data_IF_440657529511
#
_entry.id   IF_440657529511
#
_cell.length_a   1.000
_cell.length_b   1.000
_cell.length_c   1.000
_cell.angle_alpha   90.00
_cell.angle_beta   90.00
_cell.angle_gamma   90.00
#
_symmetry.space_group_name_H-M   'P 1'
#
loop_
_entity.id
_entity.type
_entity.pdbx_description
1 polymer ?
#
# COMPACT_ATOMS: atom_id res chain seq x y z
N UNK A 1 5.10 9.95 10.52
CA UNK A 1 3.70 10.21 11.10
C UNK A 1 2.42 9.86 10.46
N UNK A 2 2.49 9.34 8.55
CA UNK A 2 0.93 9.04 7.82
C UNK A 2 0.94 7.83 8.33
N UNK A 3 2.55 6.89 7.99
CA UNK A 3 2.51 5.08 7.43
C UNK A 3 2.44 4.29 9.10
N UNK A 4 2.72 4.83 9.97
CA UNK A 4 1.89 4.41 11.63
C UNK A 4 0.52 4.32 11.76
N UNK A 5 0.06 5.72 11.77
CA UNK A 5 -1.31 5.24 11.39
C UNK A 5 -1.99 4.95 10.87
N UNK A 6 -1.79 4.01 9.67
CA UNK A 6 -2.28 3.77 8.18
C UNK A 6 -2.09 1.87 8.77
N UNK A 7 -0.62 1.89 9.41
CA UNK A 7 -0.47 0.25 9.54
C UNK A 7 -0.97 0.32 11.55
N UNK A 8 -1.08 1.35 11.94
CA UNK A 8 -1.99 0.38 13.16
C UNK A 8 -3.35 0.22 12.77
N UNK A 9 -4.42 1.05 12.16
CA UNK A 9 -5.46 1.28 11.99
C UNK A 9 -6.10 0.19 10.69
N UNK A 10 -5.43 -0.12 10.02
CA UNK A 10 -4.97 -0.95 8.74
C UNK A 10 -6.25 -2.15 9.36
N UNK A 11 -5.98 -2.80 10.14
CA UNK A 11 -7.06 -3.92 10.85
C UNK A 11 -8.52 -3.40 11.04
N UNK A 12 -8.50 -2.34 11.70
CA UNK A 12 -9.57 -1.52 11.51
C UNK A 12 -10.87 -1.64 9.95
N UNK A 13 -9.64 -0.99 9.41
CA UNK A 13 -10.05 -0.74 7.70
C UNK A 13 -10.62 -2.18 7.21
N UNK A 14 -9.96 -3.18 6.98
CA UNK A 14 -10.40 -4.34 6.54
C UNK A 14 -11.76 -5.04 7.41
N UNK A 15 -11.99 -4.89 8.41
CA UNK A 15 -12.83 -5.44 9.41
C UNK A 15 -13.97 -4.26 9.25
N UNK A 16 -13.92 -2.85 9.17
CA UNK A 16 -15.23 -2.37 9.53
C UNK A 16 -16.34 -2.80 8.84
N UNK A 17 -16.32 -3.31 8.06
CA UNK A 17 -18.10 -3.66 7.23
C UNK A 17 -18.16 -4.81 7.17
N UNK A 18 -17.21 -5.91 7.75
CA UNK A 18 -17.62 -7.13 8.37
C UNK A 18 -18.73 -8.04 9.24
N UNK A 19 -20.15 -8.20 8.88
CA UNK A 19 -21.33 -7.95 9.74
C UNK A 19 -20.76 -9.18 10.74
N UNK A 20 -20.18 -10.34 10.47
CA UNK A 20 -20.27 -11.80 11.77
C UNK A 20 -19.40 -11.27 11.75
N UNK A 21 -18.88 -11.04 13.46
CA UNK A 21 -18.57 -10.94 14.98
C UNK A 21 -16.81 -11.96 14.67
N UNK A 22 -16.54 -13.20 14.30
CA UNK A 22 -16.14 -13.91 14.23
C UNK A 22 -15.01 -14.08 12.94
N UNK A 23 -15.67 -13.14 11.87
CA UNK A 23 -15.14 -12.82 10.38
C UNK A 23 -14.19 -11.51 10.85
N UNK A 24 -15.23 -10.36 11.62
CA UNK A 24 -14.41 -9.08 12.45
C UNK A 24 -13.41 -9.62 13.00
N UNK A 25 -13.29 -10.12 13.91
CA UNK A 25 -12.07 -10.76 14.51
C UNK A 25 -10.74 -12.00 13.62
N UNK A 26 -11.31 -12.05 12.49
CA UNK A 26 -10.48 -13.10 11.92
C UNK A 26 -9.73 -11.97 10.80
N UNK A 27 -10.42 -10.82 10.41
CA UNK A 27 -10.45 -9.85 9.25
C UNK A 27 -9.32 -9.10 10.38
N UNK A 28 -9.49 -8.47 11.75
CA UNK A 28 -8.32 -7.86 12.26
C UNK A 28 -7.23 -8.90 12.45
N UNK A 29 -7.12 -10.01 13.39
CA UNK A 29 -6.23 -10.72 13.28
C UNK A 29 -4.97 -11.12 12.09
N UNK A 30 -5.60 -11.79 10.67
CA UNK A 30 -5.20 -12.06 9.15
C UNK A 30 -4.75 -10.46 8.73
N UNK A 31 -5.28 -9.50 9.18
CA UNK A 31 -4.29 -8.22 8.38
C UNK A 31 -3.48 -7.50 9.14
N UNK A 32 -3.35 -7.89 10.38
CA UNK A 32 -2.15 -7.85 11.86
C UNK A 32 -1.05 -8.55 11.32
N UNK A 33 -1.18 -10.13 10.74
CA UNK A 33 0.16 -10.42 10.33
C UNK A 33 0.46 -10.36 9.53
N UNK A 34 -0.08 -10.26 8.34
CA UNK A 34 0.47 -9.90 7.03
C UNK A 34 1.10 -8.91 7.02
N UNK A 35 0.41 -7.94 7.90
CA UNK A 35 1.39 -6.45 7.86
C UNK A 35 2.75 -6.91 8.73
N UNK A 36 2.33 -7.73 9.75
CA UNK A 36 3.75 -7.60 10.58
C UNK A 36 5.26 -8.52 9.51
N UNK A 37 4.82 -9.84 8.82
CA UNK A 37 5.43 -10.14 7.57
C UNK A 37 5.81 -9.19 6.89
N UNK A 38 5.10 -8.59 6.45
CA UNK A 38 5.21 -7.53 5.09
C UNK A 38 6.56 -6.58 5.55
N UNK A 39 6.30 -6.27 7.04
CA UNK A 39 7.40 -5.18 7.54
C UNK A 39 8.90 -5.70 7.38
N UNK A 40 8.72 -6.77 7.95
CA UNK A 40 9.95 -7.95 8.06
C UNK A 40 10.60 -8.05 6.92
N UNK A 41 9.67 -8.48 5.73
CA UNK A 41 10.35 -8.78 4.17
C UNK A 41 10.82 -7.05 3.75
N UNK A 42 9.58 -6.48 3.54
CA UNK A 42 10.52 -4.88 3.41
C UNK A 42 11.54 -4.21 3.61
N UNK A 43 12.19 -4.77 5.18
CA UNK A 43 13.19 -4.19 5.97
C UNK A 43 14.38 -4.66 5.39
N UNK A 44 14.26 -5.83 5.35
CA UNK A 44 15.24 -7.18 4.98
C UNK A 44 15.58 -6.65 3.49
N UNK A 45 14.73 -6.96 2.19
CA UNK A 45 14.55 -6.57 1.11
C UNK A 45 15.14 -5.29 0.79
N UNK A 46 15.17 -3.84 1.85
CA UNK A 46 15.44 -2.76 1.07
C UNK A 46 16.82 -2.57 1.63
N UNK A 47 17.64 -3.35 2.62
CA UNK A 47 18.95 -3.27 3.25
C UNK A 47 19.69 -4.40 1.95
N UNK A 48 19.09 -5.47 1.84
CA UNK A 48 19.72 -6.43 0.79
C UNK A 48 20.01 -5.76 -0.35
N UNK A 49 19.25 -4.87 -1.49
CA UNK A 49 18.89 -4.35 -2.33
C UNK A 49 19.71 -3.12 -2.28
N UNK A 50 20.03 -2.45 -1.32
CA UNK A 50 21.09 -1.46 -1.34
C UNK A 50 22.39 -1.82 -1.17
N UNK A 51 23.73 -1.43 -2.12
CA UNK A 51 25.23 -2.30 -2.25
C UNK A 51 25.53 -1.86 -0.99
N UNK A 52 25.22 -1.19 0.47
CA UNK A 52 25.98 -0.76 1.81
C UNK A 52 25.09 -1.03 2.45
N UNK A 53 23.78 -2.02 2.41
CA UNK A 53 23.12 -2.22 3.31
C UNK A 53 22.11 -1.38 4.37
N UNK A 54 22.13 -0.16 3.80
CA UNK A 54 21.08 0.56 4.27
C UNK A 54 19.45 0.76 4.23
N UNK A 55 19.03 1.07 4.56
CA UNK A 55 17.59 1.24 4.60
C UNK A 55 17.05 2.12 3.72
N UNK A 56 16.44 2.12 3.01
CA UNK A 56 15.56 3.55 1.97
C UNK A 56 14.15 3.51 3.04
N UNK A 57 14.33 4.96 2.90
CA UNK A 57 12.98 6.01 3.80
C UNK A 57 11.56 5.17 2.84
N UNK A 58 12.06 5.60 1.93
CA UNK A 58 10.62 5.18 0.40
C UNK A 58 10.32 3.53 1.11
N UNK A 59 11.08 2.94 0.55
CA UNK A 59 10.39 1.51 1.09
C UNK A 59 9.91 1.36 2.65
N UNK A 60 10.25 1.73 4.11
CA UNK A 60 10.03 1.58 4.94
C UNK A 60 8.70 2.58 5.25
N UNK A 61 8.61 3.54 4.91
CA UNK A 61 7.09 4.65 4.56
C UNK A 61 6.32 3.53 3.59
N UNK A 62 6.30 2.96 2.87
CA UNK A 62 4.98 2.76 1.54
C UNK A 62 5.22 1.44 1.43
N UNK A 63 6.39 0.42 1.50
CA UNK A 63 5.88 -1.35 1.14
C UNK A 63 5.68 -1.98 2.36
N UNK A 64 6.23 -1.02 3.19
CA UNK A 64 5.47 -1.96 4.61
C UNK A 64 3.90 -2.19 4.69
N UNK A 65 3.24 -0.85 4.04
CA UNK A 65 2.04 -1.29 4.07
C UNK A 65 1.31 -2.27 3.20
N UNK A 66 2.10 -2.67 2.48
CA UNK A 66 1.91 -3.45 1.02
C UNK A 66 0.97 -4.66 2.05
N UNK A 67 1.02 -5.54 2.74
CA UNK A 67 0.33 -6.51 3.39
C UNK A 67 -1.17 -6.31 3.81
N UNK A 68 -1.10 -4.94 4.47
CA UNK A 68 -2.51 -4.43 4.50
C UNK A 68 -2.85 -4.49 3.34
N UNK A 69 -3.12 -4.20 2.26
CA UNK A 69 -3.37 -4.04 1.16
C UNK A 69 -3.79 -5.48 0.10
N UNK A 70 -2.34 -5.99 0.36
CA UNK A 70 -2.92 -7.40 -0.10
C UNK A 70 -3.62 -8.59 0.96
N UNK A 71 -4.09 -8.38 1.97
CA UNK A 71 -5.17 -8.58 3.02
C UNK A 71 -6.37 -8.68 2.72
N UNK A 72 -6.79 -8.10 2.11
CA UNK A 72 -8.19 -7.62 2.15
C UNK A 72 -9.19 -8.06 1.78
N UNK A 73 -9.33 -8.54 0.37
CA UNK A 73 -10.29 -9.41 0.13
C UNK A 73 -10.45 -10.90 0.76
N UNK A 74 -9.15 -11.66 1.38
CA UNK A 74 -9.00 -12.50 2.05
C UNK A 74 -9.62 -12.21 3.68
N UNK A 75 -9.50 -11.11 4.06
CA UNK A 75 -9.31 -10.83 5.48
C UNK A 75 -10.05 -11.45 6.13
N UNK A 76 -11.23 -11.71 6.48
CA UNK A 76 -12.31 -12.35 6.72
C UNK A 76 -12.50 -13.83 6.37
N UNK A 77 -11.30 -14.21 5.24
CA UNK A 77 -11.76 -15.66 5.16
C UNK A 77 -11.00 -16.50 5.92
N UNK A 78 -10.98 -17.93 6.05
CA UNK A 78 -9.72 -19.25 6.65
C UNK A 78 -9.28 -19.23 5.89
N UNK A 79 -8.03 -18.59 5.88
CA UNK A 79 -6.64 -18.67 5.18
C UNK A 79 -5.71 -18.90 6.31
N UNK A 80 -6.20 -19.07 7.38
CA UNK A 80 -5.10 -19.31 8.77
C UNK A 80 -4.22 -18.28 8.71
N UNK A 81 -3.58 -18.48 10.24
CA UNK A 81 -2.23 -17.49 10.46
C UNK A 81 -0.92 -17.68 9.40
N UNK A 82 -0.74 -19.08 8.90
CA UNK A 82 0.19 -19.13 8.08
C UNK A 82 -0.38 -18.70 6.53
N UNK A 83 -1.16 -18.42 6.16
CA UNK A 83 -1.95 -17.71 4.86
C UNK A 83 -1.45 -16.49 4.70
N UNK A 84 -1.99 -15.81 5.79
CA UNK A 84 -1.98 -14.18 6.27
C UNK A 84 -0.34 -13.98 5.99
N UNK A 85 0.45 -14.72 6.90
CA UNK A 85 2.03 -14.32 6.61
C UNK A 85 2.41 -14.64 5.45
N UNK A 86 1.88 -15.17 4.26
CA UNK A 86 2.79 -15.59 3.49
C UNK A 86 2.39 -14.75 2.20
N UNK A 87 1.01 -14.31 2.54
CA UNK A 87 0.16 -12.80 1.53
C UNK A 87 1.46 -11.77 2.17
N UNK A 88 1.50 -11.54 3.03
CA UNK A 88 2.75 -10.25 3.67
C UNK A 88 3.91 -10.91 3.05
N UNK A 89 4.79 -11.92 3.47
CA UNK A 89 6.00 -11.35 2.96
C UNK A 89 5.92 -11.35 1.12
N UNK A 90 4.95 -11.96 0.80
CA UNK A 90 4.99 -12.13 -0.84
C UNK A 90 4.63 -10.46 -1.05
N UNK A 91 3.31 -9.70 -0.24
CA UNK A 91 3.41 -7.93 -1.01
C UNK A 91 4.45 -7.37 -0.43
N UNK A 92 5.51 -8.26 0.51
CA UNK A 92 6.81 -7.14 0.70
C UNK A 92 7.75 -7.03 -0.28
N UNK A 93 7.80 -8.36 -0.19
CA UNK A 93 9.01 -8.84 -1.46
C UNK A 93 8.48 -7.83 -3.06
N UNK A 94 7.28 -7.87 -3.91
CA UNK A 94 6.81 -7.56 -4.54
C UNK A 94 6.81 -5.72 -4.88
N UNK A 95 6.44 -5.38 -3.39
CA UNK A 95 6.10 -3.94 -3.11
C UNK A 95 7.44 -2.92 -3.70
N UNK A 96 8.48 -3.61 -2.54
CA UNK A 96 9.84 -3.12 -2.18
C UNK A 96 10.62 -3.77 -3.66
N UNK A 97 10.51 -4.36 -4.30
CA UNK A 97 11.10 -4.64 -5.57
C UNK A 97 10.13 -3.69 -6.73
N UNK A 98 9.40 -3.40 -6.73
CA UNK A 98 8.55 -2.24 -7.21
C UNK A 98 9.43 -0.70 -7.35
N UNK A 99 9.18 -0.59 -5.77
CA UNK A 99 9.82 0.59 -5.79
C UNK A 99 11.28 0.71 -5.76
N UNK A 100 11.72 -0.52 -6.44
CA UNK A 100 13.11 -0.26 -6.74
C UNK A 100 13.84 -0.25 -7.94
N UNK A 101 13.24 -1.40 -8.65
CA UNK A 101 13.42 -1.44 -9.92
C UNK A 101 12.03 -1.10 -11.17
N UNK A 102 10.94 -1.01 -10.87
CA UNK A 102 9.76 -1.26 -11.42
C UNK A 102 9.68 0.11 -11.59
N UNK A 103 9.50 0.76 -10.64
CA UNK A 103 9.09 2.66 -10.76
C UNK A 103 10.40 3.24 -12.13
N UNK A 104 11.76 3.11 -11.62
CA UNK A 104 12.54 4.01 -12.63
C UNK A 104 11.98 3.08 -14.06
N UNK A 105 11.89 2.03 -13.62
CA UNK A 105 12.07 0.94 -15.90
C UNK A 105 10.20 1.69 -15.85
N UNK A 106 9.15 2.59 -15.49
CA UNK A 106 7.80 2.51 -16.17
C UNK A 106 8.46 4.03 -16.21
N UNK A 107 8.96 5.24 -15.66
CA UNK A 107 9.18 6.77 -15.76
C UNK A 107 10.21 6.48 -16.72
N UNK A 108 11.39 5.68 -16.83
CA UNK A 108 12.28 5.95 -17.78
C UNK A 108 11.73 5.52 -19.57
N UNK A 109 11.28 3.98 -19.48
CA UNK A 109 10.90 3.51 -20.90
C UNK A 109 9.69 3.77 -21.03
N UNK A 110 8.47 3.76 -20.21
CA UNK A 110 7.12 3.56 -20.30
C UNK A 110 6.30 5.70 -20.09
N UNK A 111 7.14 6.26 -19.48
CA UNK A 111 6.42 7.70 -19.18
C UNK A 111 5.66 7.65 -18.58
N UNK A 112 5.54 6.69 -17.73
CA UNK A 112 4.65 6.50 -16.56
C UNK A 112 5.12 6.91 -15.53
N UNK A 113 4.74 8.19 -15.04
CA UNK A 113 5.71 9.17 -14.03
C UNK A 113 4.44 8.65 -12.24
N UNK A 114 4.48 7.79 -11.40
CA UNK A 114 4.37 7.21 -9.97
C UNK A 114 4.63 7.68 -9.11
N UNK A 115 4.51 8.86 -8.61
CA UNK A 115 5.08 10.21 -7.85
C UNK A 115 5.34 9.34 -6.12
N UNK A 116 4.14 8.79 -5.54
CA UNK A 116 4.24 8.00 -4.29
C UNK A 116 4.30 6.45 -4.46
N UNK A 117 4.33 6.03 -6.16
CA UNK A 117 4.81 4.31 -6.46
C UNK A 117 3.53 3.93 -5.83
N UNK A 118 2.43 4.36 -6.03
CA UNK A 118 0.91 3.93 -5.62
C UNK A 118 0.65 2.34 -6.14
N UNK A 119 1.09 2.27 -7.85
CA UNK A 119 1.44 1.30 -8.46
C UNK A 119 2.34 -0.11 -7.46
N UNK A 120 3.30 -0.13 -6.51
CA UNK A 120 4.00 -0.46 -5.73
C UNK A 120 3.20 -1.20 -4.28
N UNK A 121 2.33 0.03 -3.94
CA UNK A 121 1.88 0.47 -2.79
C UNK A 121 0.29 -0.58 -2.75
N UNK A 122 -0.12 -0.18 -4.12
CA UNK A 122 -2.19 -0.43 -3.65
C UNK A 122 -1.54 -1.32 -5.14
N UNK A 123 -1.12 -0.71 -6.25
CA UNK A 123 -1.82 -1.71 -7.55
C UNK A 123 -1.17 -3.54 -7.48
N UNK A 124 0.16 -3.06 -7.60
CA UNK A 124 0.65 -4.73 -7.64
C UNK A 124 -0.13 -5.64 -6.13
N UNK A 125 0.08 -5.14 -5.04
CA UNK A 125 -0.47 -5.98 -3.55
C UNK A 125 -1.96 -5.98 -3.33
N UNK A 126 -2.70 -5.36 -4.51
CA UNK A 126 -4.22 -5.40 -4.83
C UNK A 126 -4.67 -6.30 -5.55
N UNK A 127 -3.43 -6.40 -6.64
CA UNK A 127 -4.28 -7.72 -7.64
C UNK A 127 -3.69 -8.78 -6.64
N UNK A 128 -2.84 -9.07 -6.13
CA UNK A 128 -2.03 -10.04 -5.48
C UNK A 128 -3.41 -10.40 -4.19
N UNK A 129 -4.18 -9.50 -3.97
CA UNK A 129 -4.96 -9.92 -2.48
C UNK A 129 -6.46 -10.63 -3.22
N UNK A 130 -6.95 -9.98 -4.54
CA UNK A 130 -7.71 -10.41 -5.53
C UNK A 130 -7.83 -11.48 -5.67
N UNK A 131 -6.16 -12.46 -5.98
CA UNK A 131 -6.09 -13.79 -6.50
C UNK A 131 -5.63 -14.65 -4.95
N UNK A 132 -5.87 -13.94 -3.98
CA UNK A 132 -5.62 -14.76 -2.66
C UNK A 132 -7.21 -14.82 -2.16
N UNK A 133 -8.06 -13.55 -2.26
CA UNK A 133 -9.55 -14.37 -2.61
C UNK A 133 -10.08 -14.83 -3.46
N UNK A 134 -9.49 -15.18 -4.56
CA UNK A 134 -9.79 -15.70 -5.75
C UNK A 134 -9.43 -17.45 -4.94
N UNK A 135 -8.30 -17.99 -4.88
CA UNK A 135 -7.60 -19.12 -3.84
C UNK A 135 -8.44 -19.65 -2.76
N UNK A 136 -8.35 -18.50 -1.67
CA UNK A 136 -9.44 -18.38 -0.49
C UNK A 136 -11.16 -18.99 -0.95
N UNK A 137 -11.37 -18.11 -1.47
CA UNK A 137 -13.00 -18.95 -1.82
C UNK A 137 -13.25 -20.05 -3.03
N UNK A 138 -12.34 -20.57 -3.47
CA UNK A 138 -11.77 -21.98 -4.17
C UNK A 138 -11.78 -23.27 -3.23
N UNK A 139 -11.14 -22.85 -2.16
CA UNK A 139 -10.81 -23.75 -1.15
C UNK A 139 -11.52 -23.87 -0.06
N UNK A 140 -12.81 -22.72 -0.24
CA UNK A 140 -13.31 -22.49 1.06
C UNK A 140 -14.86 -23.93 0.78
N UNK A 141 -15.10 -24.51 2.26
CA UNK A 141 -15.97 -25.51 2.30
C UNK A 141 -16.77 -25.69 3.31
N UNK A 142 -17.50 -26.43 3.35
CA UNK A 142 -18.57 -26.09 5.01
C UNK A 142 -17.59 -26.96 6.25
N UNK A 143 -16.95 -27.65 5.65
CA UNK A 143 -16.18 -28.91 6.70
C UNK A 143 -14.58 -27.60 7.62
N UNK A 144 -14.55 -26.68 6.44
CA UNK A 144 -13.67 -25.67 7.29
C UNK A 144 -13.95 -24.38 7.93
N UNK A 145 -15.41 -23.77 7.60
CA UNK A 145 -15.79 -22.64 7.78
C UNK A 145 -17.08 -23.12 9.04
N UNK A 146 -17.55 -24.52 9.29
CA UNK A 146 -19.02 -24.72 9.83
C UNK A 146 -20.29 -24.15 9.49
N UNK A 147 -20.97 -23.52 10.48
CA UNK A 147 -22.03 -22.55 10.51
C UNK A 147 -21.53 -21.07 9.85
N UNK A 148 -19.97 -20.46 10.56
CA UNK A 148 -19.79 -19.27 9.39
C UNK A 148 -19.51 -19.71 8.13
N UNK A 149 -20.13 -20.59 7.05
CA UNK A 149 -19.42 -20.94 5.86
C UNK A 149 -20.51 -19.87 5.32
N UNK A 150 -21.92 -19.97 5.67
CA UNK A 150 -22.84 -19.01 5.42
C UNK A 150 -22.80 -17.57 5.60
N UNK A 151 -22.60 -17.42 6.37
CA UNK A 151 -21.98 -15.78 7.02
C UNK A 151 -21.11 -15.36 6.21
N UNK A 152 -20.37 -15.46 5.19
CA UNK A 152 -19.09 -15.42 4.79
C UNK A 152 -19.06 -15.52 3.18
N UNK A 153 -19.52 -16.40 2.73
CA UNK A 153 -20.21 -17.15 0.95
C UNK A 153 -21.90 -17.30 1.01
N UNK A 154 -21.98 -16.24 -0.35
CA UNK A 154 -23.30 -16.52 -0.48
C UNK A 154 -24.31 -17.62 -0.53
N UNK A 155 -24.81 -18.36 0.08
CA UNK A 155 -25.84 -19.59 -0.43
C UNK A 155 -26.50 -19.84 -1.72
N UNK A 156 -26.00 -19.53 -2.76
CA UNK A 156 -26.60 -19.19 -3.91
C UNK A 156 -25.66 -19.89 -4.68
N UNK A 157 -24.37 -19.89 -4.16
CA UNK A 157 -23.23 -20.60 -5.36
C UNK A 157 -22.08 -21.73 -4.62
N UNK A 158 -21.75 -21.98 -5.18
CA UNK A 158 -20.65 -23.15 -4.68
C UNK A 158 -19.36 -22.49 -4.83
N UNK A 159 -18.42 -23.11 -4.20
CA UNK A 159 -17.00 -22.50 -3.78
C UNK A 159 -15.91 -22.10 -5.69
N UNK A 160 -16.36 -22.67 -6.47
CA UNK A 160 -15.81 -22.62 -7.32
C UNK A 160 -16.23 -21.48 -8.19
N UNK A 161 -17.95 -21.73 -7.89
CA UNK A 161 -18.36 -20.38 -8.81
C UNK A 161 -18.35 -18.90 -8.26
N UNK A 162 -17.96 -19.25 -7.02
CA UNK A 162 -18.17 -17.77 -5.67
C UNK A 162 -16.27 -17.75 -6.52
N UNK A 163 -15.27 -18.37 -6.52
CA UNK A 163 -13.59 -17.98 -7.05
C UNK A 163 -14.27 -17.31 -8.20
N UNK A 164 -14.95 -17.87 -9.52
CA UNK A 164 -15.47 -17.35 -10.73
C UNK A 164 -15.84 -15.93 -10.84
N UNK A 165 -16.89 -15.30 -9.76
CA UNK A 165 -17.10 -14.39 -9.38
C UNK A 165 -15.91 -13.56 -8.76
N UNK A 166 -15.35 -13.87 -7.69
CA UNK A 166 -13.99 -13.03 -7.52
C UNK A 166 -12.89 -12.47 -8.88
N UNK A 167 -12.49 -13.50 -9.61
CA UNK A 167 -12.09 -13.59 -10.47
C UNK A 167 -12.78 -12.48 -11.66
N UNK A 168 -14.12 -12.57 -11.78
CA UNK A 168 -14.42 -11.50 -12.92
C UNK A 168 -14.77 -9.91 -12.03
N UNK A 169 -14.97 -10.18 -10.69
CA UNK A 169 -14.57 -9.03 -10.01
C UNK A 169 -13.55 -8.09 -9.86
N UNK A 170 -12.20 -8.58 -10.00
CA UNK A 170 -11.05 -8.13 -10.25
C UNK A 170 -10.71 -7.88 -11.73
N UNK A 171 -11.37 -8.67 -12.15
CA UNK A 171 -11.06 -8.04 -14.06
C UNK A 171 -12.10 -6.42 -14.49
N UNK A 172 -12.96 -6.74 -14.42
CA UNK A 172 -14.37 -5.64 -13.84
C UNK A 172 -13.39 -4.91 -13.26
N UNK A 173 -12.52 -4.41 -12.24
CA UNK A 173 -12.36 -3.59 -11.57
C UNK A 173 -11.07 -2.85 -12.16
N UNK A 174 -10.47 -4.14 -13.02
CA UNK A 174 -9.26 -3.33 -13.81
C UNK A 174 -9.16 -2.61 -14.96
N UNK A 175 -10.47 -3.04 -15.51
CA UNK A 175 -11.18 -2.67 -17.00
C UNK A 175 -12.18 -1.00 -16.26
N UNK A 176 -12.42 -0.76 -15.23
CA UNK A 176 -13.10 -0.03 -15.01
C UNK A 176 -12.03 1.38 -14.48
N UNK A 177 -11.52 0.97 -13.68
CA UNK A 177 -10.15 1.90 -13.66
C UNK A 177 -9.19 2.37 -14.57
N UNK A 178 -9.04 1.40 -15.53
CA UNK A 178 -8.49 2.36 -16.48
C UNK A 178 -9.26 2.95 -17.90
N UNK A 179 -10.22 2.47 -17.78
CA UNK A 179 -11.54 3.24 -18.84
C UNK A 179 -11.81 4.67 -18.28
N UNK A 180 -11.81 4.61 -17.01
CA UNK A 180 -12.12 5.56 -15.70
C UNK A 180 -10.64 6.79 -15.55
N UNK A 181 -10.00 5.90 -15.95
CA UNK A 181 -8.35 6.83 -15.54
C UNK A 181 -7.93 7.55 -16.84
N UNK A 182 -8.02 7.04 -17.91
CA UNK A 182 -7.88 7.19 -19.01
C UNK A 182 -9.04 8.33 -19.64
N UNK A 183 -10.31 8.21 -19.57
CA UNK A 183 -11.02 9.76 -19.34
C UNK A 183 -11.09 10.54 -18.89
N UNK A 184 -10.37 10.20 -17.34
CA UNK A 184 -10.59 11.72 -16.29
C UNK A 184 -9.03 11.89 -16.79
N UNK A 185 -8.05 11.29 -17.08
CA UNK A 185 -6.68 12.03 -17.81
C UNK A 185 -6.79 13.16 -19.09
N UNK A 186 -7.81 12.53 -19.81
CA UNK A 186 -7.81 13.86 -21.02
C UNK A 186 -8.62 14.62 -20.39
N UNK A 187 -9.60 14.28 -19.32
CA UNK A 187 -10.40 15.43 -18.78
C UNK A 187 -9.49 16.84 -18.27
N UNK A 188 -8.67 16.40 -17.91
CA UNK A 188 -7.43 16.80 -17.14
C UNK A 188 -6.55 17.38 -17.87
N UNK A 189 -6.34 17.04 -18.84
CA UNK A 189 -4.89 17.69 -20.02
C UNK A 189 -5.95 18.90 -20.27
N UNK A 190 -7.19 19.38 -19.96
CA UNK A 190 -7.69 20.63 -20.80
C UNK A 190 -7.01 21.88 -19.58
N UNK A 191 -6.52 22.55 -20.77
CA UNK A 191 -5.63 23.78 -20.16
C UNK A 191 -6.24 24.83 -19.60
N UNK A 192 -7.42 24.78 -18.63
CA UNK A 192 -8.23 25.95 -17.54
C UNK A 192 -7.93 25.36 -16.41
N UNK A 193 -7.48 24.40 -15.74
CA UNK A 193 -7.28 23.81 -14.47
C UNK A 193 -6.26 24.57 -13.27
N UNK A 194 -5.67 25.24 -14.30
CA UNK A 194 -4.42 26.01 -13.39
C UNK A 194 -3.17 25.27 -13.13
N UNK A 195 -2.81 24.39 -13.85
CA UNK A 195 -1.77 23.07 -13.29
C UNK A 195 -0.73 23.92 -13.72
N UNK A 196 0.44 23.55 -12.72
CA UNK A 196 1.66 24.04 -12.73
C UNK A 196 2.51 23.44 -14.36
N UNK A 197 3.34 24.53 -14.29
CA UNK A 197 4.23 24.12 -15.75
C UNK A 197 5.45 23.09 -15.64
N UNK A 198 5.56 21.79 -15.73
CA UNK A 198 6.56 20.72 -15.58
C UNK A 198 8.09 21.01 -14.73
N UNK A 199 8.09 22.62 -15.35
CA UNK A 199 9.27 23.01 -14.48
C UNK A 199 9.41 23.15 -12.80
N UNK A 200 7.74 23.50 -12.69
CA UNK A 200 6.80 23.80 -11.00
C UNK A 200 6.56 22.77 -10.51
N UNK A 201 6.21 21.80 -11.45
CA UNK A 201 5.86 20.54 -10.41
C UNK A 201 6.21 20.04 -9.16
N UNK A 202 5.86 19.80 -7.84
CA UNK A 202 6.66 19.63 -6.21
C UNK A 202 6.91 20.95 -6.32
N UNK A 203 6.15 22.41 -6.71
CA UNK A 203 6.43 23.87 -5.75
C UNK A 203 5.54 23.66 -5.04
N UNK A 204 5.63 24.31 -3.80
CA UNK A 204 4.26 24.60 -3.24
C UNK A 204 4.17 26.03 -3.08
N UNK A 205 5.31 26.86 -3.30
CA UNK A 205 5.09 28.20 -4.08
C UNK A 205 3.76 28.60 -5.37
N UNK A 206 3.54 27.77 -6.37
CA UNK A 206 2.73 28.32 -7.12
C UNK A 206 1.32 28.09 -5.78
N UNK A 207 0.74 27.45 -5.03
CA UNK A 207 -0.36 27.41 -4.86
C UNK A 207 -0.54 27.94 -3.47
N UNK A 208 0.71 27.99 -2.90
CA UNK A 208 0.61 28.76 -0.91
C UNK A 208 1.56 30.01 -1.23
N UNK A 209 0.67 30.40 0.25
CA UNK A 209 1.92 31.33 0.46
C UNK A 209 3.00 30.58 1.35
N UNK A 210 4.56 30.39 1.10
CA UNK A 210 4.96 29.69 1.72
C UNK A 210 5.66 30.82 2.90
N UNK A 211 6.41 30.20 4.17
CA UNK A 211 6.86 30.99 5.23
C UNK A 211 8.51 31.72 4.11
N UNK A 212 8.73 32.70 4.76
CA UNK A 212 10.41 33.81 4.29
C UNK A 212 11.19 32.74 4.97
N UNK A 213 11.59 31.43 4.90
CA UNK A 213 12.29 30.37 5.67
C UNK A 213 13.84 30.57 5.23
N UNK A 214 14.20 31.77 4.03
CA UNK A 214 15.92 31.67 4.00
C UNK A 214 16.44 32.09 5.21
N UNK A 215 15.96 33.15 5.66
CA UNK A 215 16.74 33.35 6.74
C UNK A 215 16.69 33.08 8.09
N UNK A 216 15.67 32.17 8.22
CA UNK A 216 15.58 31.70 9.96
C UNK A 216 16.08 30.24 9.81
N UNK A 217 16.27 29.44 9.20
CA UNK A 217 17.15 28.26 8.94
C UNK A 217 18.81 28.61 8.90
N UNK A 218 19.28 29.48 8.39
CA UNK A 218 20.66 29.71 8.54
C UNK A 218 20.77 30.23 10.01
N UNK A 219 20.09 30.96 10.21
CA UNK A 219 20.12 31.40 11.52
C UNK A 219 20.01 30.47 12.79
N UNK A 220 19.27 29.63 12.90
CA UNK A 220 19.37 28.35 13.84
C UNK A 220 19.97 27.57 13.56
N UNK A 221 21.22 27.17 12.52
CA UNK A 221 22.48 26.15 12.35
C UNK A 221 23.54 27.56 12.71
N UNK A 222 23.57 28.72 12.43
CA UNK A 222 24.60 29.44 13.01
C UNK A 222 24.36 29.48 14.73
N UNK A 223 23.04 29.52 14.87
CA UNK A 223 23.08 29.66 16.33
C UNK A 223 23.55 28.60 17.32
N UNK A 224 23.10 27.49 17.12
CA UNK A 224 23.38 26.17 17.23
C UNK A 224 25.10 26.16 17.09
N UNK A 225 25.59 26.45 15.92
CA UNK A 225 27.30 26.27 15.83
C UNK A 225 27.87 27.36 16.93
N UNK A 226 27.09 28.55 16.83
CA UNK A 226 28.20 29.43 17.95
C UNK A 226 27.71 28.77 19.49
N UNK A 227 26.39 28.31 19.91
CA UNK A 227 26.91 27.99 21.10
C UNK A 227 27.57 26.75 21.12
N UNK A 228 28.22 25.92 20.91
CA UNK A 228 28.65 24.96 20.76
C UNK A 228 30.65 25.37 20.88
N UNK A 229 30.27 26.64 20.17
CA UNK A 229 31.97 26.76 20.29
C UNK A 229 32.45 27.91 21.54
N UNK A 230 31.28 28.20 21.92
CA UNK A 230 31.40 29.02 23.18
C UNK A 230 31.24 28.33 24.64
N UNK A 231 30.92 26.70 24.39
CA UNK A 231 30.91 25.90 25.48
C UNK A 231 32.49 24.62 25.42
N UNK A 232 32.81 25.05 24.51
CA UNK A 232 33.73 24.33 24.07
C UNK A 232 35.69 25.39 24.51
N UNK A 233 35.27 26.34 24.88
CA UNK A 233 35.95 27.28 25.26
C UNK A 233 36.33 28.00 26.61
N UNK A 234 35.32 27.40 27.46
CA UNK A 234 35.18 27.36 28.74
C UNK A 234 35.55 26.43 30.15
#
# INVERSE_FOLDING_TARGET
TGTLFLWMFWPSFNSAIVENPDGQYRAIINTYYSLAACVLTAYALSSLLDKKGRLDMVHIQNATLAGGVAAGTSADMMIYPYGSLLIGCVAGIISTIGFKYLTPIFASKLKIQDTCGVHNLHGMPGILGGLAGIIASAMASQQLYGDGFRLTFPESRNSLQQAGYQAAGLGATLAVALVGGIITGFILLIPFWGQPPDQNCFDDQIYWEVPNGKNEHEDLLSSEHGRQTTNADA
#
